data_IF_360660927318
#
_entry.id   IF_360660927318
#
_cell.length_a   1.000
_cell.length_b   1.000
_cell.length_c   1.000
_cell.angle_alpha   90.00
_cell.angle_beta   90.00
_cell.angle_gamma   90.00
#
_symmetry.space_group_name_H-M   'P 1'
#
loop_
_entity.id
_entity.type
_entity.pdbx_description
1 polymer ?
#
# COMPACT_ATOMS: atom_id res chain seq x y z
N UNK A 1 -27.14 -9.99 14.72
CA UNK A 1 -27.29 -8.59 15.51
C UNK A 1 -27.28 -7.36 14.25
N UNK A 2 -28.22 -6.89 14.27
CA UNK A 2 -28.63 -6.10 13.08
C UNK A 2 -27.77 -4.36 13.78
N UNK A 3 -26.86 -3.66 12.69
CA UNK A 3 -26.49 -2.60 12.95
C UNK A 3 -27.10 -1.40 12.18
N UNK A 4 -28.12 -0.48 13.29
CA UNK A 4 -29.37 0.39 13.26
C UNK A 4 -28.61 1.65 12.60
N UNK A 5 -29.27 2.50 11.77
CA UNK A 5 -29.14 3.41 11.27
C UNK A 5 -28.83 4.40 12.23
N UNK A 6 -27.98 5.01 12.90
CA UNK A 6 -28.07 6.37 13.19
C UNK A 6 -26.55 7.76 12.89
N UNK A 7 -26.79 8.79 12.33
CA UNK A 7 -26.09 9.71 12.25
C UNK A 7 -25.30 10.03 10.88
N UNK A 8 -26.60 10.61 9.44
CA UNK A 8 -25.88 11.72 9.20
C UNK A 8 -25.53 13.00 9.84
N UNK A 9 -24.78 13.72 9.57
CA UNK A 9 -23.74 15.17 10.11
C UNK A 9 -23.16 14.66 10.79
N UNK A 10 -21.77 14.78 10.93
CA UNK A 10 -20.73 15.83 11.40
C UNK A 10 -19.37 15.24 10.75
N UNK A 11 -18.58 16.00 10.07
CA UNK A 11 -17.51 15.89 9.98
C UNK A 11 -16.96 15.69 8.17
N UNK A 12 -16.99 17.71 7.71
CA UNK A 12 -16.49 17.34 6.37
C UNK A 12 -14.86 17.37 6.16
N UNK A 13 -14.15 16.71 5.19
CA UNK A 13 -12.75 16.58 4.62
C UNK A 13 -11.90 15.43 5.62
N UNK A 14 -11.58 14.27 4.56
CA UNK A 14 -10.68 13.38 5.07
C UNK A 14 -10.83 13.07 3.04
N UNK A 15 -9.43 13.24 2.51
CA UNK A 15 -9.28 12.22 1.30
C UNK A 15 -8.95 10.99 1.09
N UNK A 16 -9.70 10.94 0.42
CA UNK A 16 -9.29 9.11 0.37
C UNK A 16 -7.73 8.41 -0.04
N UNK A 17 -7.28 7.88 0.89
CA UNK A 17 -5.98 7.65 1.07
C UNK A 17 -5.90 6.05 1.65
N UNK A 18 -6.79 5.35 0.00
CA UNK A 18 -6.51 3.63 0.16
C UNK A 18 -6.70 3.16 -0.95
N UNK A 19 -5.81 3.80 -2.14
CA UNK A 19 -5.88 3.20 -3.35
C UNK A 19 -4.14 3.46 -4.16
N UNK A 20 -3.34 3.68 -3.07
CA UNK A 20 -2.10 4.55 -3.60
C UNK A 20 -0.98 3.28 -3.86
N UNK A 21 -1.58 2.01 -3.77
CA UNK A 21 -0.14 0.94 -3.40
C UNK A 21 0.56 0.15 -4.71
N UNK A 22 -1.03 0.43 -5.58
CA UNK A 22 -0.43 -0.36 -6.85
C UNK A 22 0.01 0.88 -8.26
N UNK A 23 0.10 1.55 -7.97
CA UNK A 23 0.62 3.35 -8.82
C UNK A 23 1.86 3.96 -8.76
N UNK A 24 2.96 3.70 -7.98
CA UNK A 24 4.21 3.99 -7.54
C UNK A 24 5.12 3.47 -8.38
N UNK A 25 5.32 2.56 -9.40
CA UNK A 25 5.87 2.08 -10.29
C UNK A 25 6.11 2.89 -11.76
N UNK A 26 4.57 3.81 -12.27
CA UNK A 26 4.26 4.36 -13.02
C UNK A 26 4.98 6.01 -13.42
N UNK A 27 4.76 6.92 -11.98
CA UNK A 27 5.04 8.22 -11.99
C UNK A 27 6.09 8.38 -12.42
N UNK A 28 7.44 7.74 -12.96
CA UNK A 28 8.83 8.20 -13.29
C UNK A 28 9.12 8.35 -14.80
N UNK A 29 8.07 7.89 -15.93
CA UNK A 29 7.55 8.02 -16.81
C UNK A 29 6.64 9.08 -17.90
N UNK A 30 6.55 9.86 -17.74
CA UNK A 30 6.07 11.09 -17.94
C UNK A 30 6.81 12.37 -17.82
N UNK A 31 8.11 12.43 -18.80
CA UNK A 31 8.66 13.50 -18.95
C UNK A 31 9.03 14.01 -20.39
N UNK A 32 7.84 14.65 -21.24
CA UNK A 32 8.39 14.92 -22.62
C UNK A 32 6.89 15.71 -22.80
N UNK A 33 6.79 16.62 -23.10
CA UNK A 33 7.77 18.29 -23.10
C UNK A 33 7.29 19.11 -24.50
N UNK A 34 7.08 20.16 -23.77
CA UNK A 34 7.13 21.34 -24.44
C UNK A 34 6.65 22.84 -23.07
N UNK A 35 7.96 23.72 -23.96
CA UNK A 35 8.22 24.97 -23.59
C UNK A 35 8.55 25.07 -22.06
N UNK A 36 8.75 24.66 -20.74
CA UNK A 36 9.51 25.41 -19.74
C UNK A 36 11.19 25.33 -19.47
N UNK A 37 12.09 25.12 -20.46
CA UNK A 37 13.47 25.02 -19.83
C UNK A 37 14.04 26.28 -19.40
N UNK A 38 13.28 27.82 -19.09
CA UNK A 38 13.78 28.66 -18.01
C UNK A 38 13.59 28.55 -17.09
N UNK A 39 12.33 27.92 -16.61
CA UNK A 39 11.67 27.68 -15.25
C UNK A 39 12.47 26.68 -14.47
N UNK A 40 12.31 25.84 -15.73
CA UNK A 40 13.18 24.30 -14.76
C UNK A 40 14.48 25.00 -14.38
N UNK A 41 15.58 25.38 -14.64
CA UNK A 41 16.88 25.89 -14.72
C UNK A 41 16.47 27.14 -13.51
N UNK A 42 16.12 27.55 -13.47
CA UNK A 42 15.54 28.55 -12.85
C UNK A 42 15.48 27.64 -11.02
N UNK A 43 14.69 27.06 -11.25
CA UNK A 43 13.90 26.21 -10.02
C UNK A 43 15.30 25.40 -9.14
N UNK A 44 16.10 24.78 -10.50
CA UNK A 44 16.81 23.93 -9.56
C UNK A 44 18.56 24.75 -9.62
N UNK A 45 18.49 25.85 -10.15
CA UNK A 45 19.91 26.96 -9.21
C UNK A 45 19.29 27.61 -8.56
N UNK A 46 18.21 28.05 -8.00
CA UNK A 46 17.42 28.24 -7.04
C UNK A 46 17.47 27.30 -5.30
N UNK A 47 17.27 26.00 -6.01
CA UNK A 47 17.20 24.61 -4.84
C UNK A 47 18.82 24.30 -4.96
N UNK A 48 19.71 24.79 -5.80
CA UNK A 48 21.27 24.50 -5.63
C UNK A 48 21.98 25.78 -4.73
N UNK A 49 21.19 27.08 -4.33
CA UNK A 49 21.48 28.48 -3.96
C UNK A 49 20.88 28.08 -2.27
N UNK A 50 19.62 27.40 -1.87
CA UNK A 50 19.70 26.71 -0.66
C UNK A 50 20.26 25.81 -0.16
N UNK A 51 20.71 24.65 -0.88
CA UNK A 51 21.79 23.88 -0.43
C UNK A 51 22.70 24.17 0.32
N UNK A 52 23.47 25.00 -0.70
CA UNK A 52 24.53 25.61 -0.22
C UNK A 52 24.72 27.32 1.35
N UNK A 53 23.54 27.21 1.49
CA UNK A 53 23.33 27.72 2.53
C UNK A 53 23.80 26.91 4.01
N UNK A 54 24.82 27.38 5.32
CA UNK A 54 24.67 26.59 6.45
C UNK A 54 23.49 26.16 6.88
N UNK A 55 22.95 24.88 6.81
CA UNK A 55 21.67 25.22 7.37
C UNK A 55 21.60 25.60 8.97
N UNK A 56 21.31 26.70 9.13
CA UNK A 56 21.98 27.52 10.44
C UNK A 56 21.00 26.79 11.73
N UNK A 57 22.45 26.53 12.43
CA UNK A 57 22.76 25.92 13.49
C UNK A 57 20.89 25.96 13.82
N UNK A 58 20.44 24.15 13.72
CA UNK A 58 19.26 24.42 14.82
C UNK A 58 19.07 25.02 15.84
N UNK A 59 18.75 26.34 16.66
CA UNK A 59 18.50 26.77 17.43
C UNK A 59 17.58 25.83 18.20
N UNK A 60 18.26 24.52 18.84
CA UNK A 60 17.38 23.71 19.76
C UNK A 60 16.88 24.74 20.79
N UNK A 61 15.48 25.05 20.24
CA UNK A 61 14.87 25.85 21.48
C UNK A 61 15.03 25.50 22.19
N UNK A 62 16.01 25.49 23.62
CA UNK A 62 16.15 25.08 24.95
C UNK A 62 15.02 25.00 25.77
N UNK A 63 14.43 23.74 25.62
CA UNK A 63 13.15 23.08 25.74
C UNK A 63 13.42 23.44 27.57
N UNK A 64 12.25 24.65 27.43
CA UNK A 64 12.08 25.13 29.05
C UNK A 64 12.00 23.67 30.19
N UNK A 65 12.79 23.34 30.84
CA UNK A 65 12.97 22.56 31.59
C UNK A 65 11.41 22.08 32.52
N UNK A 66 10.64 22.07 31.61
CA UNK A 66 8.87 21.76 32.09
C UNK A 66 9.64 20.21 31.20
N UNK A 67 9.76 18.87 31.16
CA UNK A 67 9.74 17.86 31.28
C UNK A 67 7.90 17.42 31.63
N UNK A 68 7.49 17.66 30.31
CA UNK A 68 6.03 17.30 30.01
C UNK A 68 5.73 15.50 30.38
N UNK A 69 5.19 15.34 31.07
CA UNK A 69 5.96 13.59 31.16
C UNK A 69 5.21 12.76 30.22
N UNK A 70 5.96 12.74 29.54
CA UNK A 70 5.58 11.69 28.53
C UNK A 70 4.61 11.02 28.96
N UNK A 71 3.31 10.82 28.47
CA UNK A 71 1.85 10.06 28.40
C UNK A 71 2.31 8.56 28.05
N UNK A 72 2.04 7.71 28.90
CA UNK A 72 2.51 6.38 28.23
C UNK A 72 1.32 5.64 27.05
N UNK A 73 1.31 4.88 26.16
CA UNK A 73 0.39 4.10 25.24
C UNK A 73 -1.06 3.75 25.85
N UNK A 74 -0.65 3.16 27.25
CA UNK A 74 -2.14 2.57 27.78
C UNK A 74 -3.23 4.14 28.08
N UNK A 75 -2.77 5.27 28.32
CA UNK A 75 -3.34 6.49 28.61
C UNK A 75 -4.40 6.58 27.15
N UNK A 76 -3.96 6.55 25.82
CA UNK A 76 -4.26 6.90 24.94
C UNK A 76 -5.36 5.78 24.26
N UNK A 77 -5.03 4.67 24.83
CA UNK A 77 -5.81 3.50 24.70
C UNK A 77 -7.68 3.25 24.86
N UNK A 78 -8.02 4.03 25.86
CA UNK A 78 -9.32 4.01 25.76
C UNK A 78 -10.03 4.82 24.96
N UNK A 79 -9.57 5.93 24.82
CA UNK A 79 -9.70 6.90 23.34
C UNK A 79 -9.73 6.01 22.41
N UNK A 80 -8.83 5.89 21.79
CA UNK A 80 -8.92 4.49 21.12
C UNK A 80 -10.09 3.80 20.47
N UNK A 81 -9.70 2.63 21.61
CA UNK A 81 -11.34 1.95 21.99
C UNK A 81 -12.25 2.92 21.30
N UNK A 82 -13.10 3.91 21.98
CA UNK A 82 -14.19 4.66 21.91
C UNK A 82 -14.00 5.33 20.03
N UNK A 83 -13.09 5.19 19.13
CA UNK A 83 -13.05 6.03 18.26
C UNK A 83 -12.82 4.70 17.21
N UNK A 84 -12.93 3.59 17.85
CA UNK A 84 -12.67 2.16 17.06
C UNK A 84 -11.43 2.12 15.81
N UNK A 85 -10.52 2.98 16.09
CA UNK A 85 -8.92 2.46 15.79
C UNK A 85 -8.07 2.05 16.79
N UNK A 86 -7.36 1.64 15.80
CA UNK A 86 -6.04 0.62 16.22
C UNK A 86 -4.71 1.46 16.35
N UNK A 87 -4.31 1.65 17.90
CA UNK A 87 -3.19 2.76 18.34
C UNK A 87 -2.35 2.15 19.35
N UNK A 88 -1.44 1.25 18.65
CA UNK A 88 -0.42 0.37 19.01
C UNK A 88 1.11 0.30 18.85
N UNK A 89 1.95 -0.01 19.29
CA UNK A 89 3.19 0.15 18.40
C UNK A 89 3.52 -0.83 17.73
N UNK A 90 4.44 -0.45 16.46
CA UNK A 90 4.52 -1.51 15.97
C UNK A 90 6.25 -2.37 16.74
N UNK A 91 6.08 -3.43 16.28
CA UNK A 91 7.07 -4.25 16.47
C UNK A 91 7.96 -4.24 15.19
N UNK A 92 9.31 -4.02 15.56
CA UNK A 92 10.47 -3.64 14.62
C UNK A 92 11.14 -4.89 14.84
N UNK A 93 11.49 -5.53 13.54
CA UNK A 93 12.50 -6.55 13.36
C UNK A 93 13.67 -6.02 13.74
N UNK A 94 14.94 -6.08 14.51
CA UNK A 94 16.06 -6.00 14.71
C UNK A 94 17.14 -6.99 14.41
N UNK A 95 17.04 -7.67 13.78
CA UNK A 95 18.27 -8.35 12.70
C UNK A 95 17.82 -9.01 11.40
N UNK A 96 18.79 -9.16 10.57
CA UNK A 96 18.74 -9.56 8.53
C UNK A 96 17.54 -10.96 8.53
N UNK A 97 17.82 -11.89 9.81
CA UNK A 97 16.79 -12.79 9.80
C UNK A 97 15.36 -12.45 10.06
N UNK A 98 15.20 -11.61 11.05
CA UNK A 98 13.78 -11.42 11.16
C UNK A 98 12.45 -10.47 10.19
N UNK A 99 13.89 -9.37 9.72
CA UNK A 99 13.18 -9.13 8.43
C UNK A 99 12.73 -10.12 7.56
N UNK A 100 13.55 -10.87 6.81
CA UNK A 100 13.27 -12.44 5.88
C UNK A 100 12.08 -13.38 6.51
N UNK A 101 12.06 -13.91 7.55
CA UNK A 101 11.30 -14.04 8.45
C UNK A 101 9.67 -13.34 8.73
N UNK A 102 9.96 -12.51 8.98
CA UNK A 102 8.44 -11.30 8.90
C UNK A 102 7.70 -11.34 7.45
N UNK A 103 8.83 -10.69 6.39
CA UNK A 103 7.80 -11.01 5.19
C UNK A 103 7.43 -12.33 4.64
N UNK A 104 8.52 -13.23 4.77
CA UNK A 104 7.91 -14.76 5.05
C UNK A 104 6.41 -15.08 5.50
N UNK A 105 6.41 -14.96 6.74
CA UNK A 105 5.06 -15.16 7.46
C UNK A 105 4.03 -14.64 6.77
N UNK A 106 4.22 -13.81 7.08
CA UNK A 106 2.96 -12.67 5.88
C UNK A 106 2.39 -13.02 4.86
N UNK A 107 3.62 -12.84 3.88
CA UNK A 107 3.25 -13.65 2.66
C UNK A 107 2.41 -14.36 2.63
N UNK A 108 3.02 -15.87 3.19
CA UNK A 108 2.03 -17.29 3.75
C UNK A 108 1.27 -17.12 4.19
N UNK A 109 0.57 -16.39 5.15
CA UNK A 109 -0.55 -15.60 5.97
C UNK A 109 -1.49 -15.04 4.82
N UNK A 110 -1.17 -14.42 3.96
CA UNK A 110 -1.70 -13.66 2.73
C UNK A 110 -2.00 -14.68 1.87
N UNK A 111 -1.25 -15.37 1.49
CA UNK A 111 -1.79 -16.65 0.43
C UNK A 111 -2.42 -17.21 0.70
N UNK A 112 -2.65 -18.11 2.12
CA UNK A 112 -3.51 -18.52 3.10
C UNK A 112 -4.77 -18.38 2.65
N UNK A 113 -5.29 -16.60 2.95
CA UNK A 113 -6.53 -16.16 3.31
C UNK A 113 -6.79 -15.81 1.52
N UNK A 114 -5.67 -15.27 0.54
CA UNK A 114 -6.56 -15.81 -0.83
C UNK A 114 -6.85 -17.24 -1.16
N UNK A 115 -6.67 -18.55 -0.96
CA UNK A 115 -7.02 -19.30 -1.26
C UNK A 115 -7.68 -19.87 -0.21
N UNK A 116 -8.16 -19.19 0.43
CA UNK A 116 -9.79 -19.51 1.15
C UNK A 116 -10.54 -19.06 0.75
N UNK A 117 -10.51 -17.78 0.08
CA UNK A 117 -11.15 -17.06 -0.56
C UNK A 117 -11.76 -17.67 -1.84
N UNK A 118 -10.49 -18.18 -2.80
CA UNK A 118 -10.91 -19.07 -3.84
C UNK A 118 -11.27 -20.04 -3.68
N UNK A 119 -11.71 -20.57 -2.68
CA UNK A 119 -12.27 -22.15 -2.25
C UNK A 119 -14.05 -21.75 -2.19
N UNK A 120 -14.17 -20.56 -2.41
CA UNK A 120 -15.82 -20.10 -1.89
C UNK A 120 -16.72 -20.32 -3.25
N UNK A 121 -17.75 -21.42 -2.63
CA UNK A 121 -18.51 -21.41 -3.87
C UNK A 121 -19.46 -19.57 -3.99
N UNK A 122 -20.12 -19.77 -4.62
CA UNK A 122 -20.93 -18.27 -5.53
C UNK A 122 -22.12 -18.32 -3.64
N UNK A 123 -22.83 -19.34 -3.52
CA UNK A 123 -23.62 -19.60 -2.49
C UNK A 123 -23.27 -19.16 -1.10
N UNK A 124 -22.25 -19.27 -1.02
CA UNK A 124 -21.28 -19.29 0.54
C UNK A 124 -20.71 -17.63 0.64
N UNK A 125 -20.58 -17.27 -0.87
CA UNK A 125 -19.61 -15.67 -1.05
C UNK A 125 -20.97 -14.67 -0.43
N UNK A 126 -19.91 -13.95 0.58
CA UNK A 126 -20.88 -12.24 0.60
C UNK A 126 -19.61 -11.51 0.87
N UNK A 127 -20.07 -10.21 1.04
CA UNK A 127 -19.23 -9.02 1.25
C UNK A 127 -18.17 -9.37 2.24
N UNK A 128 -18.25 -9.95 3.51
CA UNK A 128 -17.40 -10.20 4.57
C UNK A 128 -16.19 -10.93 4.32
N UNK A 129 -16.52 -12.07 3.53
CA UNK A 129 -15.79 -13.38 3.22
C UNK A 129 -15.18 -12.83 1.79
N UNK A 130 -15.81 -12.18 1.11
CA UNK A 130 -15.59 -12.30 -0.53
C UNK A 130 -14.29 -11.17 -1.06
N UNK A 131 -14.84 -9.96 -0.31
CA UNK A 131 -14.59 -8.00 -0.70
C UNK A 131 -13.68 -8.15 0.29
N UNK A 132 -14.22 -7.82 1.28
CA UNK A 132 -13.68 -7.55 2.80
C UNK A 132 -12.00 -8.42 3.18
N UNK A 133 -12.47 -9.50 3.08
CA UNK A 133 -11.54 -10.70 2.85
C UNK A 133 -10.39 -10.23 2.03
N UNK A 134 -10.42 -9.72 1.11
CA UNK A 134 -9.07 -9.37 0.34
C UNK A 134 -8.11 -8.35 1.17
N UNK A 135 -8.82 -7.27 1.39
CA UNK A 135 -8.38 -6.19 2.22
C UNK A 135 -7.69 -6.61 3.63
N UNK A 136 -8.24 -7.92 4.05
CA UNK A 136 -7.64 -8.91 5.76
C UNK A 136 -6.83 -9.37 5.17
N UNK A 137 -6.34 -9.82 3.54
CA UNK A 137 -5.47 -11.04 3.46
C UNK A 137 -4.52 -9.92 2.82
N UNK A 138 -4.23 -8.88 2.18
CA UNK A 138 -3.67 -7.69 2.02
C UNK A 138 -2.94 -7.13 3.24
N UNK A 139 -3.26 -6.62 4.48
CA UNK A 139 -3.13 -5.67 5.63
C UNK A 139 -2.01 -6.13 6.63
N UNK A 140 -2.00 -7.61 6.78
CA UNK A 140 -0.85 -7.89 7.16
C UNK A 140 0.41 -7.42 6.89
N UNK A 141 0.51 -7.80 5.29
CA UNK A 141 1.24 -7.93 4.38
C UNK A 141 1.88 -6.35 4.24
N UNK A 142 1.07 -5.59 4.17
CA UNK A 142 0.86 -4.12 4.42
C UNK A 142 1.72 -3.44 5.28
N UNK A 143 1.35 -4.17 6.88
CA UNK A 143 1.88 -3.56 7.91
C UNK A 143 3.50 -4.14 7.97
N UNK A 144 3.83 -4.91 7.23
CA UNK A 144 5.00 -5.70 7.77
C UNK A 144 6.17 -4.92 6.44
N UNK A 145 5.56 -4.51 5.45
CA UNK A 145 6.13 -4.30 4.21
C UNK A 145 6.40 -2.78 4.22
N UNK A 146 5.44 -1.86 5.13
CA UNK A 146 5.65 -0.52 5.75
C UNK A 146 6.96 -0.85 6.61
N UNK A 147 7.06 -1.50 7.74
CA UNK A 147 7.86 -1.31 8.69
C UNK A 147 9.41 -1.89 7.76
N UNK A 148 9.80 -3.09 6.83
CA UNK A 148 10.98 -3.45 6.49
C UNK A 148 11.09 -1.93 5.55
N UNK A 149 10.61 -1.23 4.89
CA UNK A 149 10.52 0.14 4.56
C UNK A 149 11.29 1.24 4.83
N UNK A 150 10.60 1.13 5.73
CA UNK A 150 11.18 2.39 7.06
C UNK A 150 12.75 1.74 7.60
N UNK A 151 12.79 0.11 7.85
CA UNK A 151 14.09 -0.25 7.91
C UNK A 151 15.39 0.00 6.87
N UNK A 152 14.55 -0.08 5.51
CA UNK A 152 15.25 0.15 4.41
C UNK A 152 15.88 1.51 4.03
N UNK A 153 15.22 2.02 4.24
CA UNK A 153 15.54 3.93 4.24
C UNK A 153 16.59 4.96 5.57
N UNK A 154 15.75 4.19 6.71
CA UNK A 154 16.52 5.25 7.97
C UNK A 154 17.84 4.34 8.50
N UNK A 155 17.80 2.72 8.77
CA UNK A 155 18.79 1.69 9.66
C UNK A 155 19.92 2.64 9.11
N UNK A 156 20.81 2.54 10.51
CA UNK A 156 21.80 3.00 10.22
C UNK A 156 23.01 1.71 10.30
N UNK A 157 22.52 0.30 10.23
CA UNK A 157 23.25 -0.44 9.47
C UNK A 157 23.08 -1.50 8.64
N UNK A 158 24.28 -1.23 7.28
CA UNK A 158 24.17 -1.90 6.14
C UNK A 158 23.43 -3.12 5.88
N UNK A 159 23.74 -4.00 6.44
CA UNK A 159 23.36 -5.36 6.22
C UNK A 159 21.34 -5.49 6.96
N UNK A 160 21.30 -4.13 7.71
CA UNK A 160 19.81 -4.26 7.62
C UNK A 160 19.12 -3.73 6.78
N UNK A 161 19.52 -2.64 6.36
CA UNK A 161 19.14 -1.75 5.11
C UNK A 161 19.05 -2.43 3.39
N UNK A 162 20.56 -3.34 3.29
CA UNK A 162 20.61 -4.56 2.02
C UNK A 162 19.60 -5.79 2.43
N UNK A 163 19.41 -6.01 3.50
CA UNK A 163 18.08 -7.10 3.32
C UNK A 163 17.09 -6.67 3.44
N UNK A 164 16.56 -5.43 3.84
CA UNK A 164 15.47 -4.55 4.12
C UNK A 164 14.78 -4.62 2.47
N UNK A 165 16.08 -4.34 1.82
CA UNK A 165 15.91 -3.91 0.11
C UNK A 165 15.59 -5.13 -0.72
N UNK A 166 16.09 -6.48 -0.32
CA UNK A 166 15.64 -7.79 -0.57
C UNK A 166 14.45 -8.14 -0.52
N UNK A 167 13.45 -7.76 0.45
CA UNK A 167 12.59 -8.35 1.41
C UNK A 167 11.52 -7.29 0.65
N UNK A 168 11.63 -6.28 0.61
CA UNK A 168 10.80 -5.21 0.09
C UNK A 168 10.72 -5.80 -1.36
N UNK A 169 11.61 -5.92 -2.24
CA UNK A 169 11.71 -6.52 -3.39
C UNK A 169 10.72 -7.84 -3.56
N UNK A 170 10.93 -8.84 -3.04
CA UNK A 170 9.83 -9.97 -2.77
C UNK A 170 8.52 -9.28 -2.28
N UNK A 171 8.41 -8.99 -1.41
CA UNK A 171 6.61 -8.38 -0.95
C UNK A 171 6.27 -7.75 -2.58
N UNK A 172 6.73 -7.11 -3.27
CA UNK A 172 6.37 -6.46 -4.20
C UNK A 172 5.97 -7.04 -5.15
N UNK A 173 6.57 -8.41 -5.43
CA UNK A 173 6.38 -9.33 -6.75
C UNK A 173 5.30 -10.20 -5.97
N UNK A 174 5.46 -10.21 -4.61
CA UNK A 174 4.08 -11.12 -4.14
C UNK A 174 2.36 -10.41 -4.49
N UNK A 175 2.84 -9.17 -4.30
CA UNK A 175 1.21 -8.27 -4.29
C UNK A 175 1.38 -8.09 -6.10
N UNK A 176 1.50 -8.17 -7.03
CA UNK A 176 1.69 -8.24 -8.29
C UNK A 176 1.12 -10.21 -8.38
N UNK A 177 1.66 -10.70 -8.44
CA UNK A 177 1.36 -12.02 -8.39
C UNK A 177 -0.22 -12.44 -7.41
N UNK A 178 -0.73 -11.83 -6.41
CA UNK A 178 -1.72 -12.04 -5.80
C UNK A 178 -3.04 -11.38 -6.74
N UNK A 179 -2.64 -10.17 -7.34
CA UNK A 179 -3.16 -9.10 -8.08
C UNK A 179 -3.96 -10.00 -9.55
N UNK A 180 -3.35 -11.10 -9.86
CA UNK A 180 -3.10 -12.03 -11.07
C UNK A 180 -4.00 -12.95 -10.45
N UNK A 181 -4.28 -13.55 -9.63
CA UNK A 181 -4.35 -14.69 -9.12
C UNK A 181 -5.88 -15.24 -9.32
N UNK A 182 -6.17 -15.94 -10.73
CA UNK A 182 -7.43 -16.60 -11.56
C UNK A 182 -9.09 -16.92 -10.74
N UNK A 183 -8.56 -17.38 -9.70
CA UNK A 183 -8.80 -18.19 -9.06
C UNK A 183 -9.94 -17.41 -8.10
N UNK A 184 -9.37 -16.61 -7.33
CA UNK A 184 -9.66 -14.87 -6.25
C UNK A 184 -10.36 -14.40 -7.38
N UNK A 185 -10.05 -14.12 -8.62
CA UNK A 185 -11.03 -13.09 -9.46
C UNK A 185 -12.20 -13.89 -9.78
N UNK A 186 -11.95 -14.97 -9.84
CA UNK A 186 -13.16 -16.27 -10.67
C UNK A 186 -14.73 -15.98 -9.43
N UNK A 187 -14.01 -15.77 -8.09
CA UNK A 187 -15.02 -15.91 -7.26
C UNK A 187 -15.96 -14.28 -6.78
N UNK A 188 -14.58 -13.32 -7.19
CA UNK A 188 -15.01 -12.38 -6.60
C UNK A 188 -16.13 -11.70 -7.89
N UNK A 189 -15.80 -12.27 -9.76
CA UNK A 189 -16.58 -12.42 -10.32
C UNK A 189 -17.88 -13.13 -10.02
N UNK A 190 -17.76 -13.83 -9.13
CA UNK A 190 -19.18 -14.59 -9.33
C UNK A 190 -19.89 -14.46 -8.36
N UNK A 191 -19.37 -13.81 -7.26
CA UNK A 191 -20.48 -12.71 -6.29
C UNK A 191 -20.73 -11.41 -7.16
N UNK A 192 -19.56 -10.75 -7.72
CA UNK A 192 -20.24 -9.49 -7.99
C UNK A 192 -21.72 -9.83 -8.88
N UNK A 193 -21.32 -10.42 -9.79
CA UNK A 193 -22.90 -10.94 -10.63
C UNK A 193 -24.29 -11.36 -10.14
N UNK A 194 -23.79 -11.92 -8.90
CA UNK A 194 -25.40 -12.14 -7.98
C UNK A 194 -25.90 -10.54 -7.62
N UNK A 195 -25.20 -9.47 -8.01
CA UNK A 195 -25.70 -7.67 -7.93
C UNK A 195 -25.82 -7.82 -6.17
N UNK A 196 -24.91 -8.05 -5.49
CA UNK A 196 -25.30 -7.67 -3.72
C UNK A 196 -26.19 -6.66 -3.42
N UNK A 197 -26.92 -6.35 -3.23
CA UNK A 197 -27.48 -4.95 -2.47
C UNK A 197 -26.11 -4.69 -1.50
N UNK A 198 -25.42 -3.73 -2.08
CA UNK A 198 -24.22 -2.96 -0.92
C UNK A 198 -24.59 -1.17 -1.13
N UNK A 199 -24.03 -0.55 0.26
CA UNK A 199 -24.42 0.58 0.17
C UNK A 199 -22.95 1.23 1.10
N UNK A 200 -22.89 2.20 0.27
CA UNK A 200 -22.24 3.20 1.15
C UNK A 200 -20.34 2.89 0.34
N UNK A 201 -19.59 2.97 1.20
CA UNK A 201 -17.92 2.61 1.20
C UNK A 201 -18.37 0.86 0.65
N UNK A 202 -18.65 -0.04 1.11
CA UNK A 202 -18.83 -1.29 0.83
C UNK A 202 -19.42 -1.36 -0.86
N UNK A 203 -20.38 -0.57 -1.76
CA UNK A 203 -20.37 -0.63 -2.92
C UNK A 203 -19.13 0.38 -3.67
N UNK A 204 -18.44 0.93 -3.14
CA UNK A 204 -17.70 1.83 -3.46
C UNK A 204 -16.22 0.07 -3.65
N UNK A 205 -15.82 -0.39 -2.21
CA UNK A 205 -14.77 -0.63 -2.69
C UNK A 205 -15.35 -2.46 -3.51
N UNK A 206 -16.10 -2.78 -3.44
CA UNK A 206 -16.41 -3.86 -4.27
C UNK A 206 -16.43 -3.25 -6.27
N UNK A 207 -16.89 -2.22 -6.18
CA UNK A 207 -16.72 -1.19 -7.86
C UNK A 207 -14.97 -1.06 -8.12
N UNK A 208 -14.87 -0.37 -7.17
CA UNK A 208 -13.10 0.13 -7.27
C UNK A 208 -12.19 -1.84 -7.54
N UNK A 209 -12.26 -2.69 -6.73
CA UNK A 209 -11.77 -4.01 -6.61
C UNK A 209 -12.03 -4.26 -8.26
N UNK A 210 -13.41 -4.68 -8.57
CA UNK A 210 -13.58 -4.79 -9.93
C UNK A 210 -12.81 -3.70 -11.38
N UNK A 211 -13.16 -2.59 -10.86
CA UNK A 211 -12.28 -1.61 -11.40
C UNK A 211 -10.22 -2.52 -11.99
N UNK A 212 -9.85 -2.66 -10.87
CA UNK A 212 -8.23 -2.91 -10.58
C UNK A 212 -8.21 -4.27 -11.28
N UNK A 213 -9.16 -5.02 -10.90
CA UNK A 213 -9.51 -6.33 -11.88
C UNK A 213 -9.24 -6.34 -13.54
N UNK A 214 -10.46 -5.30 -13.87
CA UNK A 214 -10.41 -4.70 -15.29
C UNK A 214 -9.01 -4.41 -16.08
N UNK A 215 -8.15 -3.33 -15.26
CA UNK A 215 -7.06 -2.56 -15.58
C UNK A 215 -6.32 -3.39 -15.62
N UNK A 216 -5.56 -4.82 -14.80
CA UNK A 216 -5.53 -5.79 -14.75
C UNK A 216 -5.20 -6.98 -15.83
N UNK A 217 -6.25 -6.86 -16.47
CA UNK A 217 -6.96 -7.38 -17.79
C UNK A 217 -7.63 -9.04 -17.59
N UNK A 218 -8.01 -9.14 -16.25
CA UNK A 218 -8.49 -10.18 -15.32
C UNK A 218 -9.53 -10.51 -16.38
N UNK A 219 -10.77 -9.73 -16.68
CA UNK A 219 -11.73 -10.04 -17.81
C UNK A 219 -11.48 -10.42 -19.58
N UNK A 220 -9.99 -10.14 -19.62
CA UNK A 220 -9.88 -10.77 -20.81
C UNK A 220 -9.66 -12.07 -21.23
N UNK A 221 -9.47 -12.18 -22.24
CA UNK A 221 -9.12 -14.20 -22.52
C UNK A 221 -7.76 -14.40 -22.06
N UNK A 222 -7.44 -15.51 -22.11
CA UNK A 222 -6.09 -15.88 -21.35
C UNK A 222 -4.96 -15.43 -22.02
N UNK A 223 -5.34 -15.63 -23.78
CA UNK A 223 -4.17 -15.11 -24.77
C UNK A 223 -3.55 -13.59 -24.40
N UNK A 224 -4.83 -13.06 -24.39
CA UNK A 224 -5.18 -11.21 -24.28
C UNK A 224 -4.20 -11.22 -22.32
N UNK A 225 -4.28 -11.56 -21.93
CA UNK A 225 -3.93 -11.42 -20.52
C UNK A 225 -2.41 -11.81 -20.86
N UNK A 226 -2.10 -12.97 -21.35
CA UNK A 226 -0.99 -13.47 -21.46
C UNK A 226 0.17 -11.77 -22.63
N UNK A 227 -0.75 -11.75 -23.18
CA UNK A 227 -0.35 -10.86 -24.07
C UNK A 227 -0.05 -9.49 -23.14
N UNK A 228 -0.77 -8.95 -22.69
CA UNK A 228 -0.71 -7.96 -21.50
C UNK A 228 -0.25 -7.91 -20.37
N UNK A 229 0.67 -9.47 -20.34
CA UNK A 229 1.67 -10.03 -18.88
C UNK A 229 3.21 -8.88 -19.74
N UNK A 230 3.14 -9.72 -20.67
CA UNK A 230 4.21 -9.69 -21.51
C UNK A 230 4.51 -7.90 -21.96
N UNK A 231 3.61 -7.25 -22.36
CA UNK A 231 4.04 -5.74 -22.67
C UNK A 231 4.01 -4.69 -21.18
N UNK A 232 3.22 -4.99 -20.18
CA UNK A 232 3.58 -4.47 -18.97
C UNK A 232 5.08 -4.82 -18.80
N UNK A 233 5.57 -6.25 -18.55
CA UNK A 233 7.19 -6.13 -18.12
C UNK A 233 7.95 -5.56 -19.80
N UNK A 234 7.75 -5.70 -20.50
CA UNK A 234 8.56 -4.98 -21.43
C UNK A 234 8.05 -3.42 -21.12
N UNK A 235 7.42 -2.71 -20.85
CA UNK A 235 6.85 -1.46 -20.28
C UNK A 235 8.13 -1.26 -19.27
N UNK A 236 7.92 -1.86 -18.28
CA UNK A 236 8.71 -1.77 -16.80
C UNK A 236 10.61 -1.93 -17.30
N UNK A 237 10.57 -2.63 -17.95
CA UNK A 237 11.95 -3.06 -18.49
C UNK A 237 12.50 -1.56 -18.86
N UNK A 238 11.45 -0.64 -20.30
CA UNK A 238 12.17 0.31 -21.08
C UNK A 238 12.11 1.43 -20.04
N UNK A 239 10.97 1.43 -19.02
CA UNK A 239 11.28 2.54 -18.03
C UNK A 239 12.51 2.61 -17.00
N UNK A 240 12.92 1.48 -16.62
CA UNK A 240 13.94 1.06 -15.77
C UNK A 240 15.16 1.29 -16.73
N UNK A 241 15.29 1.08 -18.14
CA UNK A 241 16.48 1.78 -19.25
C UNK A 241 16.51 2.80 -19.09
N UNK A 242 15.72 3.51 -19.37
CA UNK A 242 15.15 4.94 -19.85
C UNK A 242 15.62 6.22 -18.39
N UNK A 243 15.29 5.32 -17.05
CA UNK A 243 15.77 5.91 -15.81
C UNK A 243 17.30 5.70 -15.37
N UNK A 244 17.48 4.41 -16.06
CA UNK A 244 19.26 4.80 -15.66
C UNK A 244 19.96 5.26 -16.36
N UNK A 245 19.34 6.03 -17.54
CA UNK A 245 20.41 6.57 -18.90
C UNK A 245 20.24 7.69 -18.54
N UNK A 246 19.75 8.36 -17.65
CA UNK A 246 19.56 9.98 -16.51
C UNK A 246 20.16 10.14 -15.55
#
# INVERSE_FOLDING_TARGET
>A
MTRTKSHSKLIHRFPALMAGLFLISLLSACGQGDGTDDQQSKVEAEAAKQATQPVGKLKVNKAEDSVEKLLALSSFQPAAKKAKVLFELPVWEKTPAEIDASATAAMAAGDKQLDAIAALSVEASNFTNTIAALDDASYPVLNVSDRIDVIRETSQDKAMRDKALEASKKIQAWYVAAGFREDVYKTVSAYAETKPELQGEDALLLKDTLRDYRRNGMALPKEKRQQLKELKTELNNMSLEFATNI
#
